data_IF_906695830431
#
_entry.id   IF_906695830431
#
_cell.length_a   1.000
_cell.length_b   1.000
_cell.length_c   1.000
_cell.angle_alpha   90.00
_cell.angle_beta   90.00
_cell.angle_gamma   90.00
#
_symmetry.space_group_name_H-M   'P 1'
#
loop_
_entity.id
_entity.type
_entity.pdbx_description
1 polymer ?
#
# COMPACT_ATOMS: atom_id res chain seq x y z
N UNK A 1 33.18 -44.81 61.29
CA UNK A 1 32.89 -43.63 60.00
C UNK A 1 32.29 -44.32 58.61
N UNK A 2 31.19 -43.63 58.43
CA UNK A 2 30.43 -44.13 57.43
C UNK A 2 30.89 -43.52 56.35
N UNK A 3 30.64 -43.93 54.87
CA UNK A 3 31.23 -43.63 54.07
C UNK A 3 30.07 -43.76 52.37
N UNK A 4 29.95 -41.59 52.60
CA UNK A 4 28.81 -41.67 51.43
C UNK A 4 28.81 -41.67 50.75
N UNK A 5 28.19 -42.72 49.61
CA UNK A 5 28.36 -42.81 48.40
C UNK A 5 27.32 -41.78 47.56
N UNK A 6 27.96 -40.52 46.53
CA UNK A 6 28.01 -39.76 45.89
C UNK A 6 26.70 -40.78 44.75
N UNK A 7 25.43 -40.56 45.08
CA UNK A 7 25.03 -41.25 43.80
C UNK A 7 24.94 -40.17 42.03
N UNK A 8 25.86 -40.48 41.96
CA UNK A 8 25.63 -39.78 40.51
C UNK A 8 24.89 -39.93 39.15
N UNK A 9 24.03 -38.54 39.64
CA UNK A 9 22.24 -39.29 38.49
C UNK A 9 22.74 -38.25 37.24
N UNK A 10 23.20 -38.61 36.41
CA UNK A 10 23.26 -38.41 35.46
C UNK A 10 21.87 -38.66 34.48
N UNK A 11 20.94 -37.36 34.36
CA UNK A 11 19.88 -37.02 33.70
C UNK A 11 20.19 -36.84 32.10
N UNK A 12 20.35 -38.29 31.40
CA UNK A 12 20.04 -37.89 29.81
C UNK A 12 19.09 -37.33 29.09
N UNK A 13 19.09 -35.97 29.49
CA UNK A 13 17.96 -35.43 28.58
C UNK A 13 17.87 -35.41 26.95
N UNK A 14 18.55 -36.42 26.77
CA UNK A 14 18.63 -36.60 25.00
C UNK A 14 17.71 -37.69 24.76
N UNK A 15 17.12 -37.28 23.78
CA UNK A 15 16.25 -38.51 23.52
C UNK A 15 14.38 -38.02 22.33
N UNK A 16 13.52 -37.12 22.95
CA UNK A 16 12.49 -36.97 23.09
C UNK A 16 11.84 -36.70 21.10
N UNK A 17 13.24 -36.27 20.90
CA UNK A 17 13.25 -35.65 19.29
C UNK A 17 12.85 -36.74 18.25
N UNK A 18 13.01 -37.94 18.48
CA UNK A 18 12.92 -38.98 17.49
C UNK A 18 11.54 -40.44 17.52
N UNK A 19 10.61 -40.18 18.37
CA UNK A 19 9.77 -41.28 18.50
C UNK A 19 8.75 -40.96 17.21
N UNK A 20 7.81 -39.51 16.51
CA UNK A 20 7.72 -39.02 15.90
C UNK A 20 8.18 -39.41 14.12
N UNK A 21 7.84 -40.43 13.64
CA UNK A 21 8.29 -40.56 12.02
C UNK A 21 8.05 -40.06 11.21
N UNK A 22 7.80 -39.79 9.74
CA UNK A 22 7.86 -39.46 8.87
C UNK A 22 6.92 -38.27 8.76
N UNK A 23 5.52 -39.44 9.36
CA UNK A 23 3.61 -38.27 9.71
C UNK A 23 4.02 -36.41 10.07
N UNK A 24 5.46 -37.07 11.38
CA UNK A 24 5.30 -35.64 12.13
C UNK A 24 6.02 -34.55 11.40
N UNK A 25 6.96 -34.62 10.48
CA UNK A 25 7.47 -33.99 9.59
C UNK A 25 6.16 -33.54 8.71
N UNK A 26 5.60 -34.40 7.91
CA UNK A 26 4.61 -34.10 7.19
C UNK A 26 3.63 -32.69 7.88
N UNK A 27 3.13 -33.12 9.42
CA UNK A 27 2.62 -32.12 10.26
C UNK A 27 3.32 -31.24 10.49
N UNK A 28 4.49 -30.92 10.70
CA UNK A 28 5.37 -30.02 10.80
C UNK A 28 5.42 -28.77 9.46
N UNK A 29 5.38 -29.67 8.06
CA UNK A 29 5.71 -28.73 7.19
C UNK A 29 3.94 -28.26 6.84
N UNK A 30 2.94 -28.61 7.16
CA UNK A 30 1.55 -28.25 6.88
C UNK A 30 1.47 -27.54 7.96
N UNK A 31 1.74 -27.00 9.41
CA UNK A 31 1.81 -26.19 10.09
C UNK A 31 2.52 -24.73 9.78
N UNK A 32 3.86 -25.26 9.59
CA UNK A 32 4.70 -23.98 9.07
C UNK A 32 3.77 -23.16 7.74
N UNK A 33 3.72 -24.38 6.68
CA UNK A 33 3.09 -23.41 5.80
C UNK A 33 1.20 -22.72 5.85
N UNK A 34 0.55 -23.33 6.39
CA UNK A 34 -0.12 -22.51 7.59
C UNK A 34 0.01 -21.66 7.99
N UNK A 35 0.88 -21.20 8.92
CA UNK A 35 1.64 -20.18 9.39
C UNK A 35 1.98 -19.44 8.91
N UNK A 36 2.89 -19.84 8.08
CA UNK A 36 3.44 -18.04 6.54
C UNK A 36 2.35 -18.43 5.57
N UNK A 37 0.96 -18.88 5.41
CA UNK A 37 -0.13 -18.30 5.17
C UNK A 37 -0.52 -16.60 5.71
N UNK A 38 -0.96 -17.11 7.10
CA UNK A 38 -1.60 -16.34 7.83
C UNK A 38 -0.54 -14.99 8.03
N UNK A 39 0.53 -15.29 8.10
CA UNK A 39 1.72 -14.08 8.07
C UNK A 39 1.40 -13.38 6.67
N UNK A 40 1.54 -13.62 5.55
CA UNK A 40 1.68 -13.35 4.04
C UNK A 40 0.73 -12.17 4.57
N UNK A 41 -0.62 -12.28 4.79
CA UNK A 41 -2.07 -11.12 4.41
C UNK A 41 -2.02 -10.00 5.06
N UNK A 42 -0.58 -9.46 5.26
CA UNK A 42 -0.79 -8.13 6.04
C UNK A 42 0.06 -7.03 4.96
N UNK A 43 0.26 -7.53 4.04
CA UNK A 43 0.85 -6.18 2.82
C UNK A 43 -0.46 -6.09 2.15
N UNK A 44 -1.40 -5.30 2.68
CA UNK A 44 -2.28 -4.50 2.17
C UNK A 44 -1.75 -3.43 1.73
N UNK A 45 -1.54 -3.24 0.18
CA UNK A 45 -1.05 -2.10 -0.47
C UNK A 45 -1.97 -0.85 0.42
N UNK A 46 -1.62 0.00 0.63
CA UNK A 46 -1.83 1.22 1.07
C UNK A 46 -2.03 1.85 -0.19
N UNK A 47 -2.91 1.87 -0.55
CA UNK A 47 -3.04 3.20 -1.63
C UNK A 47 -2.85 4.01 -1.35
N UNK A 48 -2.22 5.03 -1.94
CA UNK A 48 -2.35 6.62 -1.39
C UNK A 48 -3.84 7.21 -1.59
N UNK A 49 -4.65 6.29 -1.19
CA UNK A 49 -6.12 7.34 -0.55
C UNK A 49 -5.77 8.89 0.03
N UNK A 50 -5.97 9.35 -0.32
CA UNK A 50 -5.65 10.99 0.63
C UNK A 50 -6.37 11.28 1.48
N UNK A 51 -4.78 11.06 2.83
CA UNK A 51 -5.39 11.46 3.94
C UNK A 51 -5.71 12.49 3.63
N UNK A 52 -7.15 13.13 4.09
CA UNK A 52 -7.81 14.23 3.89
C UNK A 52 -7.63 14.46 5.56
N UNK A 53 -6.81 15.07 6.35
CA UNK A 53 -6.71 15.73 7.64
C UNK A 53 -8.01 16.39 7.96
N UNK A 54 -8.91 15.38 8.05
CA UNK A 54 -10.22 16.23 8.69
C UNK A 54 -9.91 17.03 10.21
N UNK A 55 -9.50 18.31 9.73
CA UNK A 55 -9.77 19.51 10.37
C UNK A 55 -10.89 19.57 11.12
N UNK A 56 -11.81 19.69 12.02
CA UNK A 56 -12.82 19.58 12.69
C UNK A 56 -13.25 21.07 13.00
N UNK A 57 -12.18 21.85 12.66
CA UNK A 57 -12.45 23.23 12.78
C UNK A 57 -12.82 24.41 11.90
N UNK A 58 -12.91 23.47 10.21
CA UNK A 58 -13.38 23.92 9.29
C UNK A 58 -14.44 23.42 8.26
N UNK A 59 -15.61 24.76 8.95
CA UNK A 59 -16.95 25.11 8.30
C UNK A 59 -16.41 24.99 6.78
N UNK A 60 -16.84 23.36 6.48
CA UNK A 60 -16.74 23.36 4.97
C UNK A 60 -18.05 23.24 4.44
N UNK A 61 -18.03 24.74 4.37
CA UNK A 61 -19.39 25.12 3.39
C UNK A 61 -19.58 23.76 1.78
N UNK A 62 -20.43 23.04 1.72
CA UNK A 62 -20.15 22.05 1.26
C UNK A 62 -20.87 22.68 -0.57
N UNK A 63 -20.60 23.83 -0.59
CA UNK A 63 -20.34 24.54 -1.76
C UNK A 63 -19.24 24.17 -2.51
N UNK A 64 -19.28 22.64 -2.82
CA UNK A 64 -18.84 22.15 -4.08
C UNK A 64 -17.75 22.78 -4.84
N UNK A 65 -16.17 22.17 -4.69
CA UNK A 65 -15.57 22.54 -5.80
C UNK A 65 -16.22 22.24 -7.24
N UNK A 66 -15.83 23.31 -7.91
CA UNK A 66 -16.88 23.04 -9.08
C UNK A 66 -15.70 23.42 -9.74
N UNK A 67 -15.93 22.46 -10.88
CA UNK A 67 -15.03 22.21 -12.12
C UNK A 67 -15.77 23.41 -13.15
N UNK A 68 -14.75 24.28 -13.06
CA UNK A 68 -14.98 25.05 -14.32
C UNK A 68 -14.44 24.68 -15.43
N UNK A 69 -14.86 24.72 -16.37
CA UNK A 69 -15.14 25.00 -17.83
C UNK A 69 -13.85 25.54 -18.29
N UNK A 70 -12.51 25.46 -18.74
CA UNK A 70 -11.49 26.14 -19.49
C UNK A 70 -11.82 26.56 -20.84
N UNK A 71 -12.68 26.63 -21.48
CA UNK A 71 -13.13 26.69 -22.81
C UNK A 71 -14.12 27.60 -22.68
N UNK A 72 -15.45 27.24 -21.31
CA UNK A 72 -16.55 28.37 -21.88
C UNK A 72 -17.06 28.70 -20.44
N UNK A 73 -16.10 28.66 -19.51
CA UNK A 73 -15.83 28.88 -18.68
C UNK A 73 -17.59 28.56 -17.29
N UNK A 74 -17.96 27.47 -17.65
CA UNK A 74 -19.38 26.50 -17.38
C UNK A 74 -18.86 26.08 -16.24
N UNK A 75 -19.44 26.30 -15.22
CA UNK A 75 -19.56 25.30 -13.84
C UNK A 75 -20.28 24.27 -13.41
N UNK A 76 -19.40 23.29 -13.57
CA UNK A 76 -19.85 21.19 -13.71
C UNK A 76 -19.21 20.96 -12.03
N UNK A 77 -19.74 20.10 -12.03
CA UNK A 77 -19.35 19.14 -11.13
C UNK A 77 -18.12 18.77 -10.74
N UNK A 78 -18.28 18.70 -9.50
CA UNK A 78 -16.80 17.95 -9.42
C UNK A 78 -16.14 16.62 -10.14
N UNK A 79 -17.12 15.65 -10.18
CA UNK A 79 -17.02 14.19 -10.84
C UNK A 79 -17.71 14.15 -12.26
N UNK A 80 -17.78 15.91 -12.61
CA UNK A 80 -17.95 15.75 -14.29
C UNK A 80 -16.54 15.28 -15.16
N UNK A 81 -16.93 14.80 -15.94
CA UNK A 81 -15.69 14.39 -16.61
C UNK A 81 -15.98 14.93 -18.33
N UNK A 82 -17.23 15.54 -18.72
CA UNK A 82 -17.25 16.62 -19.94
C UNK A 82 -18.05 17.49 -18.99
N UNK A 83 -17.85 18.79 -19.91
CA UNK A 83 -18.60 19.76 -19.50
C UNK A 83 -19.95 19.79 -20.21
N UNK A 84 -21.12 20.58 -19.18
CA UNK A 84 -22.25 20.37 -19.82
C UNK A 84 -23.10 21.22 -20.87
N UNK A 85 -22.68 22.29 -20.69
CA UNK A 85 -22.63 22.69 -21.60
C UNK A 85 -21.84 23.33 -23.24
N UNK A 86 -20.61 22.95 -22.94
CA UNK A 86 -19.71 22.35 -24.56
C UNK A 86 -19.25 21.43 -25.07
N UNK A 87 -19.47 20.27 -23.47
CA UNK A 87 -19.07 19.06 -24.37
C UNK A 87 -17.63 18.74 -24.07
N UNK A 88 -16.93 19.85 -23.47
CA UNK A 88 -14.99 19.83 -23.87
C UNK A 88 -14.67 18.69 -22.29
N UNK A 89 -13.89 17.75 -22.35
CA UNK A 89 -13.05 17.46 -21.85
C UNK A 89 -12.89 17.96 -20.50
N UNK A 90 -13.02 17.58 -19.21
CA UNK A 90 -13.01 18.06 -17.77
C UNK A 90 -11.74 17.50 -16.81
N UNK A 91 -11.31 16.73 -17.69
CA UNK A 91 -10.18 15.86 -17.10
C UNK A 91 -8.80 16.33 -17.51
N UNK A 92 -8.03 16.06 -15.98
CA UNK A 92 -6.52 17.02 -16.34
C UNK A 92 -6.10 15.86 -17.31
N UNK A 93 -5.41 16.34 -18.63
CA UNK A 93 -4.24 15.81 -19.49
C UNK A 93 -3.53 16.11 -19.50
N UNK A 94 -2.44 15.00 -18.62
CA UNK A 94 -1.02 14.84 -18.47
C UNK A 94 -0.39 15.19 -19.61
N UNK A 95 0.78 15.86 -19.27
CA UNK A 95 1.63 16.32 -20.41
C UNK A 95 2.63 15.32 -20.33
N UNK A 96 3.47 15.03 -22.24
CA UNK A 96 4.51 14.24 -22.34
C UNK A 96 5.53 15.35 -22.48
N UNK A 97 6.60 14.60 -21.54
CA UNK A 97 7.84 15.31 -21.84
C UNK A 97 8.71 15.06 -23.31
N UNK A 98 8.55 16.09 -24.27
CA UNK A 98 8.85 15.94 -25.63
C UNK A 98 10.33 15.91 -25.31
N UNK A 99 11.39 15.46 -24.03
CA UNK A 99 12.65 15.45 -24.24
C UNK A 99 12.87 13.70 -23.95
N UNK A 100 12.01 13.48 -23.09
CA UNK A 100 12.48 11.65 -22.21
C UNK A 100 11.16 11.18 -22.64
N UNK A 101 9.72 11.74 -23.20
CA UNK A 101 8.61 10.87 -23.16
C UNK A 101 7.63 10.54 -21.49
N UNK A 102 8.35 10.82 -21.05
CA UNK A 102 7.66 10.50 -19.53
C UNK A 102 6.92 11.35 -19.34
N UNK A 103 5.42 10.92 -18.43
CA UNK A 103 4.23 11.50 -18.42
C UNK A 103 4.46 12.49 -17.06
N UNK A 104 3.71 13.67 -17.42
CA UNK A 104 3.57 14.41 -16.25
C UNK A 104 2.59 14.79 -16.05
N UNK A 105 2.23 15.29 -14.57
CA UNK A 105 0.98 16.37 -14.44
C UNK A 105 0.78 17.25 -15.22
N UNK A 106 -0.74 17.52 -15.21
CA UNK A 106 -1.55 19.07 -16.19
C UNK A 106 -0.96 20.15 -15.86
N UNK A 107 -0.49 20.34 -14.29
CA UNK A 107 0.10 21.83 -14.01
C UNK A 107 1.93 21.59 -13.52
N UNK A 108 2.30 20.51 -14.29
CA UNK A 108 3.40 20.69 -14.16
C UNK A 108 4.49 21.64 -15.10
N UNK A 109 4.94 22.68 -14.50
CA UNK A 109 5.67 23.53 -15.40
C UNK A 109 6.90 22.91 -15.80
N UNK A 110 7.71 21.78 -15.53
CA UNK A 110 9.21 21.22 -15.60
C UNK A 110 8.63 19.45 -15.17
N UNK A 111 9.70 18.28 -15.84
CA UNK A 111 9.63 17.52 -16.22
C UNK A 111 10.22 16.75 -14.69
N UNK A 112 9.14 15.96 -14.05
CA UNK A 112 10.14 15.35 -12.60
C UNK A 112 11.23 14.45 -12.89
N UNK A 113 11.42 13.44 -14.21
CA UNK A 113 12.35 13.23 -14.67
C UNK A 113 13.58 13.52 -15.30
N UNK A 114 13.41 14.43 -16.13
CA UNK A 114 14.88 15.03 -16.99
C UNK A 114 14.73 16.36 -16.58
N UNK A 115 13.92 17.02 -15.40
CA UNK A 115 14.08 18.60 -15.33
C UNK A 115 13.38 19.98 -16.42
N UNK A 116 13.05 18.67 -18.06
CA UNK A 116 12.69 19.55 -18.88
C UNK A 116 11.57 20.96 -18.65
N UNK A 117 11.92 21.73 -19.38
CA UNK A 117 10.05 22.78 -19.24
C UNK A 117 9.21 21.90 -20.17
N UNK A 118 8.04 21.58 -19.78
CA UNK A 118 6.80 21.11 -19.84
C UNK A 118 5.91 22.32 -20.96
N UNK A 119 5.22 21.75 -22.16
CA UNK A 119 4.28 23.08 -22.90
C UNK A 119 2.96 22.65 -22.57
#
# INVERSE_FOLDING_TARGET
MIKIRKCNIIQDEKGAFFVFGPLWFVILVMIVGFIATLIKNNNGKNNPEKVYDYNPNQIVNPLKSRNICPKCGQNNSKSAKFCNKCGSNLLPKNKSCSKCGSINQTNANFCQDCGNRLE
#
